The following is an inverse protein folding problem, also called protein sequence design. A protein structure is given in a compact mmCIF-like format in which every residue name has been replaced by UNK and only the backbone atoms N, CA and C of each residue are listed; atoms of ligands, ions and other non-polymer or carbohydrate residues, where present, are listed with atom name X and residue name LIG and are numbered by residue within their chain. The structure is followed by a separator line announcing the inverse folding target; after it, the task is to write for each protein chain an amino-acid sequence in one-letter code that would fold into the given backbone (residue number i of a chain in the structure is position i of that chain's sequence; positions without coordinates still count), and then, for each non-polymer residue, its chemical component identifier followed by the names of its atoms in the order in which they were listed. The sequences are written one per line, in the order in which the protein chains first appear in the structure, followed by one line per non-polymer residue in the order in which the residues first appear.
data_IF_559823688783
#
_entry.id   IF_559823688783
#
_cell.length_a   1.000
_cell.length_b   1.000
_cell.length_c   1.000
_cell.angle_alpha   90.00
_cell.angle_beta   90.00
_cell.angle_gamma   90.00
#
_symmetry.space_group_name_H-M   'P 1'
#
loop_
_entity.id
_entity.type
_entity.pdbx_description
1 polymer ?
#
# COMPACT_ATOMS: atom_id res chain seq x y z
N UNK A 1 -4.40 -10.33 -19.92
CA UNK A 1 -2.87 -8.77 -18.75
C UNK A 1 -1.84 -9.54 -19.66
N UNK A 2 -1.08 -7.48 -19.45
CA UNK A 2 0.41 -7.81 -19.89
C UNK A 2 1.33 -7.22 -18.36
N UNK A 3 2.29 -8.05 -18.60
CA UNK A 3 3.03 -7.64 -17.52
C UNK A 3 4.41 -7.58 -17.79
N UNK A 4 5.52 -6.60 -17.26
CA UNK A 4 6.51 -6.14 -17.70
C UNK A 4 7.42 -6.70 -16.50
N UNK A 5 8.39 -7.73 -16.79
CA UNK A 5 9.28 -7.56 -15.46
C UNK A 5 10.36 -7.06 -15.76
N UNK A 6 11.38 -6.86 -14.37
CA UNK A 6 12.63 -6.59 -14.63
C UNK A 6 13.13 -7.08 -13.56
N UNK A 7 14.58 -7.27 -13.58
CA UNK A 7 15.85 -7.99 -12.39
C UNK A 7 15.70 -7.48 -11.25
N UNK A 8 15.07 -5.78 -11.05
CA UNK A 8 15.25 -5.06 -9.73
C UNK A 8 14.30 -4.13 -10.04
N UNK A 9 14.08 -3.16 -8.88
CA UNK A 9 13.09 -2.37 -8.50
C UNK A 9 14.22 -0.78 -8.61
N UNK A 10 15.05 -0.94 -9.51
CA UNK A 10 15.53 0.76 -9.82
C UNK A 10 14.60 2.10 -10.60
N UNK A 11 14.43 2.77 -10.23
CA UNK A 11 13.35 3.65 -11.20
C UNK A 11 14.29 3.55 -12.59
N UNK A 12 15.16 3.68 -13.04
CA UNK A 12 15.62 3.03 -13.79
C UNK A 12 14.71 2.20 -15.19
N UNK A 13 14.08 0.95 -14.20
CA UNK A 13 13.22 -0.16 -15.12
C UNK A 13 12.24 0.87 -15.21
N UNK A 14 11.69 1.89 -14.27
CA UNK A 14 10.66 2.15 -14.29
C UNK A 14 9.95 3.44 -15.36
N UNK A 15 11.25 4.08 -15.91
CA UNK A 15 11.34 4.80 -17.03
C UNK A 15 11.76 4.09 -18.51
N UNK A 16 12.11 3.10 -18.23
CA UNK A 16 12.39 2.09 -19.60
C UNK A 16 11.27 1.30 -19.72
N UNK A 17 10.32 0.76 -18.80
CA UNK A 17 8.78 0.21 -19.20
C UNK A 17 7.88 1.13 -19.57
N UNK A 18 8.16 2.73 -19.03
CA UNK A 18 6.89 3.99 -19.35
C UNK A 18 7.62 4.83 -20.21
N UNK A 19 8.61 4.58 -20.75
CA UNK A 19 8.74 5.38 -22.11
C UNK A 19 7.49 5.34 -23.14
N UNK A 20 7.59 6.77 -23.92
CA UNK A 20 6.69 7.21 -24.24
C UNK A 20 5.37 7.05 -23.90
N UNK A 21 5.49 7.12 -22.63
CA UNK A 21 3.59 7.33 -21.47
C UNK A 21 3.76 9.07 -21.13
N UNK A 22 2.68 9.05 -21.38
CA UNK A 22 2.13 10.63 -20.86
C UNK A 22 0.79 10.51 -20.46
N UNK A 23 1.03 11.58 -19.08
CA UNK A 23 -1.14 10.79 -18.71
C UNK A 23 -0.42 10.66 -16.92
N UNK A 24 -1.39 10.60 -16.52
CA UNK A 24 -1.92 9.98 -15.17
C UNK A 24 -1.28 8.68 -14.80
N UNK A 25 -0.28 8.38 -14.06
CA UNK A 25 0.26 7.02 -13.60
C UNK A 25 -0.50 6.74 -12.43
N UNK A 26 -0.97 5.48 -12.09
CA UNK A 26 -1.40 4.89 -10.96
C UNK A 26 0.03 4.63 -9.87
N UNK A 27 0.51 4.49 -9.19
CA UNK A 27 1.41 4.12 -8.27
C UNK A 27 1.03 3.26 -6.50
N UNK A 28 1.86 2.38 -6.12
CA UNK A 28 1.91 2.57 -4.93
C UNK A 28 2.48 3.16 -3.91
N UNK A 29 2.90 4.58 -4.35
CA UNK A 29 3.61 5.30 -3.49
C UNK A 29 5.27 4.76 -3.09
N UNK A 30 6.10 3.81 -4.28
CA UNK A 30 7.34 3.18 -4.35
C UNK A 30 7.92 4.98 -4.76
N UNK A 31 8.83 5.37 -3.77
CA UNK A 31 10.35 6.21 -4.23
C UNK A 31 10.67 6.26 -5.75
N UNK A 32 10.80 5.00 -5.85
CA UNK A 32 11.67 5.10 -7.44
C UNK A 32 11.06 5.57 -8.65
N UNK A 33 9.17 5.93 -9.00
CA UNK A 33 9.01 6.39 -9.53
C UNK A 33 9.26 7.71 -9.78
N UNK A 34 9.28 8.23 -8.38
CA UNK A 34 10.14 9.72 -8.95
C UNK A 34 11.17 9.93 -10.24
N UNK A 35 11.62 8.73 -10.77
CA UNK A 35 12.29 8.63 -12.22
C UNK A 35 11.59 9.65 -12.95
N UNK A 36 10.54 8.85 -12.89
CA UNK A 36 9.87 8.98 -14.50
C UNK A 36 9.46 10.54 -14.47
N UNK A 37 9.15 11.86 -12.98
CA UNK A 37 8.87 12.84 -13.17
C UNK A 37 10.23 13.73 -13.49
N UNK A 38 11.36 12.77 -14.26
CA UNK A 38 12.31 13.89 -15.14
C UNK A 38 11.76 13.94 -16.41
N UNK A 39 11.64 14.83 -16.84
CA UNK A 39 11.14 15.55 -18.08
C UNK A 39 12.65 15.04 -19.04
N UNK A 40 13.40 15.06 -18.77
CA UNK A 40 15.21 14.61 -19.26
C UNK A 40 14.81 13.38 -20.01
N UNK A 41 14.38 12.56 -19.27
CA UNK A 41 14.13 11.00 -19.72
C UNK A 41 12.69 10.39 -19.91
N UNK A 42 11.47 11.17 -19.50
CA UNK A 42 9.91 11.05 -19.90
C UNK A 42 9.61 11.88 -20.19
N UNK A 43 8.39 11.61 -20.78
CA UNK A 43 7.15 12.59 -21.21
C UNK A 43 6.09 12.86 -19.83
N UNK A 44 5.50 14.04 -20.00
CA UNK A 44 5.23 14.64 -19.00
C UNK A 44 4.24 13.26 -18.35
N UNK A 45 4.61 12.54 -17.20
CA UNK A 45 3.94 12.20 -15.88
C UNK A 45 3.11 12.85 -14.62
N UNK A 46 1.87 12.99 -14.46
CA UNK A 46 1.24 12.85 -13.14
C UNK A 46 1.51 11.62 -12.18
N UNK A 47 1.78 11.49 -11.28
CA UNK A 47 1.96 10.65 -10.46
C UNK A 47 0.36 10.59 -9.68
N UNK A 48 -0.80 9.76 -9.63
CA UNK A 48 -1.61 9.04 -8.62
C UNK A 48 -1.08 8.16 -7.88
N UNK A 49 -1.06 8.61 -6.61
CA UNK A 49 -0.64 7.67 -5.45
C UNK A 49 -2.23 6.61 -5.12
N UNK A 50 -2.08 5.37 -4.86
CA UNK A 50 -3.33 4.76 -4.78
C UNK A 50 -3.50 4.79 -3.21
N UNK A 51 -4.84 4.90 -2.64
CA UNK A 51 -5.03 5.18 -1.30
C UNK A 51 -5.04 3.96 -0.56
N UNK A 52 -5.04 2.64 -1.51
CA UNK A 52 -5.25 1.30 -0.64
C UNK A 52 -4.16 1.10 0.08
N UNK A 53 -2.43 1.57 -0.80
CA UNK A 53 -1.44 1.39 -0.37
C UNK A 53 -1.10 2.60 0.71
N UNK A 54 -1.72 3.72 0.51
CA UNK A 54 -1.66 4.80 1.73
C UNK A 54 -2.37 4.14 3.22
N UNK A 55 -3.50 4.16 2.64
CA UNK A 55 -4.25 3.24 3.79
C UNK A 55 -3.40 2.06 4.91
N UNK A 56 -2.69 1.14 3.95
CA UNK A 56 -1.67 0.08 4.45
C UNK A 56 -0.49 0.55 5.39
N UNK A 57 -0.16 1.64 5.54
CA UNK A 57 0.71 2.15 5.74
C UNK A 57 0.27 3.05 6.98
N UNK A 58 -0.82 3.51 6.82
CA UNK A 58 -1.15 4.73 7.77
C UNK A 58 -1.57 3.43 9.25
N UNK A 59 -2.38 2.23 9.04
CA UNK A 59 -2.80 1.12 9.43
C UNK A 59 -1.17 0.42 10.47
N UNK A 60 -0.13 0.40 9.47
CA UNK A 60 0.93 0.01 10.17
C UNK A 60 1.69 1.15 11.18
N UNK A 61 1.51 2.60 11.07
CA UNK A 61 1.97 3.31 11.69
C UNK A 61 1.36 3.69 13.11
N UNK A 62 -0.23 3.40 13.07
CA UNK A 62 -1.61 3.41 14.31
C UNK A 62 -0.72 2.20 15.15
N UNK A 63 -0.76 0.93 14.53
CA UNK A 63 -0.51 -0.40 15.43
C UNK A 63 0.75 -0.54 16.16
N UNK A 64 1.41 0.04 15.59
CA UNK A 64 2.93 0.64 16.24
C UNK A 64 3.06 1.49 16.91
N UNK A 65 1.77 2.06 16.98
CA UNK A 65 1.52 3.34 18.25
C UNK A 65 3.40 4.52 17.60
N UNK A 66 3.64 4.52 16.65
CA UNK A 66 4.19 5.47 15.91
C UNK A 66 3.77 6.93 15.76
N UNK A 67 3.30 7.09 15.50
CA UNK A 67 2.17 8.71 14.98
C UNK A 67 0.97 8.30 14.95
N UNK A 68 0.41 9.45 16.14
CA UNK A 68 -1.08 9.56 16.78
C UNK A 68 -2.14 9.97 15.85
N UNK A 69 -1.16 10.93 15.13
CA UNK A 69 -1.72 11.47 13.90
C UNK A 69 -2.58 10.84 12.37
N UNK A 70 -2.09 9.09 12.66
CA UNK A 70 -1.95 8.27 11.50
C UNK A 70 -3.08 7.19 11.57
N UNK A 71 -3.83 7.71 13.00
CA UNK A 71 -5.14 6.87 13.08
C UNK A 71 -6.52 8.35 12.36
N UNK A 72 -6.17 9.90 12.54
CA UNK A 72 -7.22 10.46 12.12
C UNK A 72 -7.31 10.81 10.83
N UNK A 73 -5.91 9.93 10.35
CA UNK A 73 -5.66 9.43 8.30
C UNK A 73 -6.75 8.31 8.09
N UNK A 74 -7.07 7.69 8.86
CA UNK A 74 -7.10 6.15 8.62
C UNK A 74 -8.61 6.30 8.41
N UNK A 75 -9.36 7.18 9.62
CA UNK A 75 -10.79 7.10 9.54
C UNK A 75 -11.59 7.08 8.17
N UNK A 76 -11.08 8.03 7.74
CA UNK A 76 -12.08 8.69 6.29
C UNK A 76 -11.89 7.30 5.46
N UNK A 77 -10.88 6.58 5.29
CA UNK A 77 -10.11 5.79 4.18
C UNK A 77 -10.86 4.10 4.73
N UNK A 78 -11.09 4.16 5.90
CA UNK A 78 -11.99 3.00 6.30
C UNK A 78 -13.47 2.12 5.84
N UNK A 79 -14.19 3.00 5.46
CA UNK A 79 -15.13 2.66 5.01
C UNK A 79 -15.25 2.17 3.46
N UNK A 80 -14.44 2.71 2.57
CA UNK A 80 -14.28 2.62 1.38
C UNK A 80 -12.81 1.57 1.27
N UNK A 81 -11.75 1.00 1.64
CA UNK A 81 -11.01 0.29 1.54
C UNK A 81 -10.75 -0.35 3.18
N UNK A 82 -11.88 -1.66 3.42
CA UNK A 82 -12.09 -2.04 4.54
C UNK A 82 -10.20 -2.61 4.67
N UNK A 83 -10.06 -2.87 5.99
CA UNK A 83 -8.92 -4.09 6.03
C UNK A 83 -8.82 -5.70 6.18
N UNK A 84 -9.22 -5.90 4.56
CA UNK A 84 -9.16 -7.21 4.60
C UNK A 84 -7.72 -8.17 4.11
N UNK A 85 -7.30 -8.67 5.37
CA UNK A 85 -6.36 -9.38 5.13
C UNK A 85 -5.32 -8.99 7.08
N UNK A 86 -5.85 -9.79 8.00
CA UNK A 86 -4.95 -10.45 8.92
C UNK A 86 -6.39 -10.56 10.16
N UNK A 87 -7.54 -10.77 10.06
CA UNK A 87 -8.33 -11.04 10.82
C UNK A 87 -9.59 -12.45 10.88
N UNK A 88 -8.89 -13.27 9.58
CA UNK A 88 -9.30 -14.34 9.66
C UNK A 88 -8.64 -15.69 10.32
N UNK A 89 -7.70 -15.56 10.90
CA UNK A 89 -6.52 -15.97 11.37
C UNK A 89 -6.09 -15.88 13.03
N UNK A 90 -6.46 -14.61 13.39
CA UNK A 90 -6.57 -14.33 14.87
C UNK A 90 -7.33 -14.15 16.10
N UNK A 91 -9.05 -14.66 15.15
CA UNK A 91 -9.90 -14.11 16.12
C UNK A 91 -10.75 -16.14 16.06
N UNK A 92 -9.85 -16.35 15.93
CA UNK A 92 -10.42 -18.16 16.21
C UNK A 92 -9.63 -18.67 17.54
N UNK A 93 -9.07 -18.13 17.65
CA UNK A 93 -7.41 -18.83 18.91
C UNK A 93 -8.26 -18.38 20.44
N UNK A 94 -9.44 -17.72 20.59
CA UNK A 94 -9.27 -16.98 21.96
C UNK A 94 -11.00 -17.25 22.72
N UNK A 95 -11.19 -18.29 21.88
CA UNK A 95 -12.71 -18.35 22.89
C UNK A 95 -13.38 -19.95 22.67
N UNK A 96 -12.48 -20.67 23.48
CA UNK A 96 -12.79 -21.36 23.95
C UNK A 96 -11.83 -22.13 25.07
N UNK A 97 -12.06 -22.12 26.39
CA UNK A 97 -11.33 -22.92 27.17
C UNK A 97 -11.33 -21.77 28.82
N UNK A 98 -12.86 -22.12 29.46
CA UNK A 98 -12.76 -22.37 30.64
C UNK A 98 -14.64 -22.34 31.02
N UNK A 99 -14.93 -23.25 31.40
CA UNK A 99 -16.13 -23.85 31.91
C UNK A 99 -15.14 -25.02 32.88
N UNK A 100 -15.40 -25.32 34.26
CA UNK A 100 -15.10 -26.18 35.01
C UNK A 100 -15.77 -27.38 35.62
N UNK A 101 -15.09 -28.74 35.13
CA UNK A 101 -15.73 -29.77 35.55
C UNK A 101 -15.00 -30.40 36.97
N UNK A 102 -15.82 -30.88 37.55
CA UNK A 102 -15.97 -31.48 38.61
C UNK A 102 -14.87 -32.81 38.35
N UNK A 103 -14.18 -33.81 39.05
CA UNK A 103 -13.90 -34.77 39.44
C UNK A 103 -12.91 -34.84 40.81
#
# INVERSE_FOLDING_TARGET
MAFTYAPGRSGKYASEILQGFEGTLQVDGYAAYNRVLDLRDSAPIQLAYCWAHARRKLYELTHNNVAPIAEEGLNPLAPHFPVQGLSFLAKKSLATANSPILA
#
